data_IF_554402043378
#
_entry.id   IF_554402043378
#
_cell.length_a   1.000
_cell.length_b   1.000
_cell.length_c   1.000
_cell.angle_alpha   90.00
_cell.angle_beta   90.00
_cell.angle_gamma   90.00
#
_symmetry.space_group_name_H-M   'P 1'
#
loop_
_entity.id
_entity.type
_entity.pdbx_description
1 polymer ?
#
# COMPACT_ATOMS: atom_id res chain seq x y z
N UNK A 1 0.85 58.53 -75.50
CA UNK A 1 0.39 58.71 -74.30
C UNK A 1 0.40 56.83 -73.50
N UNK A 2 1.35 56.50 -72.99
CA UNK A 2 1.73 54.69 -72.62
C UNK A 2 0.95 54.88 -71.21
N UNK A 3 0.10 54.33 -70.66
CA UNK A 3 0.07 53.64 -69.44
C UNK A 3 0.49 52.28 -68.79
N UNK A 4 1.88 53.02 -68.32
CA UNK A 4 2.34 51.86 -67.36
C UNK A 4 1.52 50.82 -65.98
N UNK A 5 0.99 49.84 -66.30
CA UNK A 5 0.70 49.36 -65.54
C UNK A 5 1.17 48.45 -64.57
N UNK A 6 1.21 48.59 -63.07
CA UNK A 6 2.71 48.52 -62.55
C UNK A 6 2.20 47.02 -61.77
N UNK A 7 2.67 45.89 -61.76
CA UNK A 7 2.13 44.79 -60.84
C UNK A 7 2.79 44.78 -59.78
N UNK A 8 2.39 44.45 -58.58
CA UNK A 8 2.89 44.35 -57.31
C UNK A 8 3.25 42.26 -57.20
N UNK A 9 3.96 42.17 -56.67
CA UNK A 9 4.45 40.70 -56.36
C UNK A 9 3.67 39.98 -55.15
N UNK A 10 2.55 39.12 -54.97
CA UNK A 10 2.08 38.90 -53.88
C UNK A 10 3.20 37.89 -52.87
N UNK A 11 3.23 38.60 -51.73
CA UNK A 11 4.00 37.14 -50.92
C UNK A 11 3.09 36.10 -50.24
N UNK A 12 3.47 35.24 -50.47
CA UNK A 12 2.64 33.72 -50.03
C UNK A 12 3.22 33.72 -48.73
N UNK A 13 2.61 33.82 -47.92
CA UNK A 13 2.74 33.16 -46.18
C UNK A 13 1.95 32.10 -46.17
N UNK A 14 3.23 31.00 -45.92
CA UNK A 14 3.42 29.54 -45.63
C UNK A 14 3.01 29.68 -44.05
N UNK A 15 2.05 29.67 -43.65
CA UNK A 15 1.41 28.82 -42.36
C UNK A 15 2.28 27.35 -42.30
N UNK A 16 3.14 27.33 -41.31
CA UNK A 16 3.13 25.66 -40.94
C UNK A 16 2.18 25.98 -39.37
N UNK A 17 1.63 24.34 -39.93
CA UNK A 17 0.91 23.87 -38.84
C UNK A 17 1.77 23.02 -37.57
N UNK A 18 2.50 22.97 -36.95
CA UNK A 18 3.04 22.59 -36.01
C UNK A 18 2.20 22.02 -35.03
N UNK A 19 2.14 20.54 -35.61
CA UNK A 19 0.90 19.75 -34.47
C UNK A 19 1.41 19.52 -33.13
N UNK A 20 0.64 19.85 -32.12
CA UNK A 20 0.93 19.76 -30.99
C UNK A 20 1.12 18.49 -30.42
N UNK A 21 2.37 17.58 -29.81
CA UNK A 21 2.44 16.19 -29.20
C UNK A 21 1.15 15.48 -28.78
N UNK A 22 0.30 14.70 -28.98
CA UNK A 22 -0.72 13.92 -28.73
C UNK A 22 -0.19 13.41 -27.18
N UNK A 23 -1.10 13.64 -26.02
CA UNK A 23 -0.50 13.25 -25.35
C UNK A 23 -0.36 11.77 -25.10
N UNK A 24 0.52 11.01 -24.20
CA UNK A 24 0.30 9.65 -24.16
C UNK A 24 -0.93 8.79 -23.45
N UNK A 25 -1.40 8.09 -24.19
CA UNK A 25 -2.98 7.65 -23.96
C UNK A 25 -3.27 7.19 -22.16
N UNK A 26 -1.78 7.06 -21.55
CA UNK A 26 -2.08 6.68 -20.02
C UNK A 26 -2.94 7.94 -19.70
N UNK A 27 -2.68 9.52 -19.58
CA UNK A 27 -3.04 10.28 -19.07
C UNK A 27 -4.27 10.74 -19.96
N UNK A 28 -5.02 9.67 -20.54
CA UNK A 28 -6.53 9.91 -21.34
C UNK A 28 -7.44 9.23 -20.72
N UNK A 29 -7.09 8.42 -20.07
CA UNK A 29 -8.15 7.03 -19.25
C UNK A 29 -9.04 7.78 -18.07
N UNK A 30 -10.08 8.03 -18.53
CA UNK A 30 -10.63 8.79 -17.33
C UNK A 30 -11.39 7.65 -16.08
N UNK A 31 -11.45 6.54 -17.01
CA UNK A 31 -11.61 5.13 -16.05
C UNK A 31 -10.55 4.41 -15.19
N UNK A 32 -10.48 3.84 -14.07
CA UNK A 32 -9.81 3.09 -13.57
C UNK A 32 -9.24 1.81 -14.09
N UNK A 33 -7.82 1.40 -14.50
CA UNK A 33 -7.63 -0.13 -14.89
C UNK A 33 -6.69 -1.08 -13.88
N UNK A 34 -7.63 -1.87 -13.47
CA UNK A 34 -7.12 -2.82 -12.41
C UNK A 34 -6.67 -3.93 -13.01
N UNK A 35 -4.86 -4.44 -12.54
CA UNK A 35 -4.38 -5.59 -13.14
C UNK A 35 -3.83 -6.28 -11.43
N UNK A 36 -3.88 -7.88 -12.02
CA UNK A 36 -3.37 -8.71 -10.66
C UNK A 36 -2.40 -9.59 -10.53
N UNK A 37 -1.74 -9.76 -9.95
CA UNK A 37 -0.43 -11.27 -9.75
C UNK A 37 -1.05 -12.33 -8.84
N UNK A 38 -0.65 -13.21 -9.47
CA UNK A 38 -0.82 -14.02 -8.18
C UNK A 38 1.02 -14.60 -7.91
N UNK A 39 1.48 -14.41 -6.80
CA UNK A 39 2.88 -14.53 -7.06
C UNK A 39 3.23 -16.23 -6.62
N UNK A 40 4.42 -16.44 -6.65
CA UNK A 40 4.95 -17.76 -6.34
C UNK A 40 6.18 -18.09 -6.66
N UNK A 41 7.02 -18.96 -5.54
CA UNK A 41 8.27 -19.02 -5.82
C UNK A 41 8.76 -19.63 -6.86
N UNK A 42 8.14 -20.68 -7.46
CA UNK A 42 8.52 -21.28 -9.01
C UNK A 42 8.56 -20.65 -9.90
N UNK A 43 8.12 -19.37 -10.07
CA UNK A 43 8.35 -18.53 -10.84
C UNK A 43 9.62 -17.64 -11.07
N UNK A 44 9.86 -17.44 -9.94
CA UNK A 44 11.38 -16.88 -10.12
C UNK A 44 12.31 -17.41 -10.78
N UNK A 45 13.22 -16.39 -11.58
CA UNK A 45 14.10 -16.80 -12.57
C UNK A 45 15.57 -16.69 -11.86
N UNK A 46 16.60 -18.00 -11.40
CA UNK A 46 17.64 -17.63 -11.02
C UNK A 46 18.39 -16.74 -11.75
N UNK A 47 19.64 -16.72 -10.51
CA UNK A 47 20.34 -15.11 -11.25
C UNK A 47 21.89 -15.50 -10.67
N UNK A 48 23.00 -15.45 -10.81
CA UNK A 48 24.28 -15.54 -10.90
C UNK A 48 24.22 -14.85 -9.47
N UNK A 49 24.85 -15.80 -7.99
CA UNK A 49 25.18 -15.28 -7.04
C UNK A 49 23.78 -14.68 -6.15
N UNK A 50 22.96 -14.94 -6.73
CA UNK A 50 21.53 -14.81 -6.06
C UNK A 50 20.46 -15.81 -6.10
N UNK A 51 19.53 -15.69 -4.46
CA UNK A 51 18.99 -16.97 -3.98
C UNK A 51 18.18 -16.45 -4.27
N UNK A 52 17.03 -17.44 -4.48
CA UNK A 52 15.61 -16.58 -5.33
C UNK A 52 14.66 -18.16 -5.17
N UNK A 53 13.51 -17.90 -5.11
CA UNK A 53 12.53 -18.61 -5.30
C UNK A 53 12.25 -19.37 -3.55
N UNK A 54 10.66 -18.72 -3.35
CA UNK A 54 10.59 -19.01 -1.68
C UNK A 54 9.30 -20.72 -1.98
N UNK A 55 9.73 -21.69 -1.83
CA UNK A 55 9.52 -22.75 -2.59
C UNK A 55 7.79 -22.62 -2.04
N UNK A 56 7.00 -22.65 -0.21
CA UNK A 56 6.24 -22.48 -0.08
C UNK A 56 5.71 -21.43 0.23
N UNK A 57 6.33 -19.91 -0.47
CA UNK A 57 5.84 -18.58 -0.75
C UNK A 57 4.75 -18.38 -1.18
N UNK A 58 4.01 -17.76 -1.48
CA UNK A 58 3.05 -16.89 -2.25
C UNK A 58 2.27 -16.05 -1.61
N UNK A 59 2.28 -14.95 -2.67
CA UNK A 59 1.82 -13.66 -2.74
C UNK A 59 0.07 -13.55 -3.90
N UNK A 60 -0.75 -12.62 -3.62
CA UNK A 60 -1.29 -12.14 -3.85
C UNK A 60 -1.42 -10.36 -4.06
N UNK A 61 -1.18 -10.00 -5.33
CA UNK A 61 -0.62 -8.63 -5.31
C UNK A 61 -2.21 -8.18 -6.13
N UNK A 62 -2.64 -6.52 -5.95
CA UNK A 62 -3.38 -6.27 -7.47
C UNK A 62 -3.19 -4.72 -6.92
N UNK A 63 -3.65 -3.88 -8.20
CA UNK A 63 -3.36 -2.51 -8.75
C UNK A 63 -3.86 -2.02 -9.16
N UNK A 64 -4.26 -0.29 -8.85
CA UNK A 64 -4.96 0.51 -9.82
C UNK A 64 -4.62 1.48 -10.34
N UNK A 65 -4.57 1.61 -11.62
CA UNK A 65 -4.00 2.48 -12.29
C UNK A 65 -5.06 3.65 -12.44
N UNK A 66 -4.85 4.59 -12.47
CA UNK A 66 -5.58 5.90 -12.77
C UNK A 66 -4.63 6.94 -12.84
N UNK A 67 -4.51 7.95 -13.78
CA UNK A 67 -3.53 8.98 -14.50
C UNK A 67 -2.39 8.24 -14.32
N UNK A 68 -1.58 9.00 -13.38
CA UNK A 68 -0.17 8.48 -12.76
C UNK A 68 -0.16 8.53 -11.64
N UNK A 69 -1.14 7.95 -10.83
CA UNK A 69 -0.85 7.21 -9.98
C UNK A 69 -1.43 5.66 -10.25
N UNK A 70 -0.35 5.45 -9.46
CA UNK A 70 -0.76 3.49 -9.54
C UNK A 70 -1.08 3.28 -7.53
N UNK A 71 -2.54 2.66 -7.27
CA UNK A 71 -2.73 2.10 -5.83
C UNK A 71 -2.13 0.85 -5.78
N UNK A 72 -1.71 -0.05 -4.89
CA UNK A 72 -1.65 -1.14 -4.94
C UNK A 72 -1.97 -1.74 -3.79
N UNK A 73 -1.67 -3.33 -3.45
CA UNK A 73 -2.56 -3.78 -2.18
C UNK A 73 -1.42 -5.17 -2.91
N UNK A 74 -0.83 -6.35 -1.60
CA UNK A 74 -0.03 -7.12 -1.56
C UNK A 74 -0.06 -7.86 0.07
N UNK A 75 -0.93 -9.33 -0.48
CA UNK A 75 -0.87 -10.03 0.75
C UNK A 75 0.14 -11.26 0.41
N UNK A 76 1.08 -11.53 1.64
CA UNK A 76 1.41 -12.77 1.40
C UNK A 76 1.25 -13.49 2.08
N UNK A 77 1.92 -14.96 2.48
CA UNK A 77 1.35 -16.25 3.67
C UNK A 77 2.88 -17.06 3.03
N UNK A 78 3.25 -17.31 3.90
CA UNK A 78 5.17 -18.13 4.48
C UNK A 78 5.60 -17.45 3.65
N UNK A 79 5.86 -16.33 3.49
CA UNK A 79 6.96 -15.30 2.64
C UNK A 79 7.43 -14.53 4.09
N UNK A 80 8.76 -14.50 4.63
CA UNK A 80 9.04 -13.43 6.17
C UNK A 80 9.08 -12.33 5.03
N UNK A 81 9.36 -11.37 6.15
CA UNK A 81 9.08 -10.02 6.37
C UNK A 81 9.47 -9.14 5.18
N UNK A 82 8.86 -8.80 4.32
CA UNK A 82 9.00 -8.71 2.93
C UNK A 82 10.29 -7.07 3.03
N UNK A 83 11.03 -7.20 1.92
CA UNK A 83 12.26 -6.24 2.56
C UNK A 83 12.27 -5.17 1.44
N UNK A 84 11.40 -5.67 -0.08
CA UNK A 84 11.35 -5.17 -1.65
C UNK A 84 9.91 -5.73 -1.91
N UNK A 85 9.20 -4.41 -2.59
CA UNK A 85 8.09 -4.89 -3.38
C UNK A 85 7.98 -3.86 -5.02
N UNK A 86 8.08 -4.67 -6.42
CA UNK A 86 8.40 -3.89 -7.37
C UNK A 86 7.57 -4.32 -8.54
N UNK A 87 7.58 -3.60 -9.26
CA UNK A 87 7.14 -3.75 -10.80
C UNK A 87 8.45 -4.06 -11.81
N UNK A 88 8.96 -5.03 -12.66
CA UNK A 88 9.53 -5.09 -13.21
C UNK A 88 9.76 -5.42 -14.77
N UNK A 89 10.23 -5.03 -15.65
CA UNK A 89 10.07 -5.57 -17.14
C UNK A 89 10.53 -6.42 -17.11
N UNK A 90 9.98 -7.81 -17.98
CA UNK A 90 10.24 -8.76 -18.70
C UNK A 90 9.22 -9.43 -18.81
N UNK A 91 8.97 -10.51 -19.68
CA UNK A 91 8.51 -11.57 -19.84
C UNK A 91 8.29 -12.53 -19.02
N UNK A 92 7.64 -13.81 -18.69
CA UNK A 92 7.98 -15.30 -18.26
C UNK A 92 9.16 -15.98 -18.56
N UNK A 93 9.84 -16.29 -17.41
CA UNK A 93 11.24 -17.03 -17.16
C UNK A 93 12.52 -15.87 -17.76
N UNK A 94 12.31 -14.29 -17.53
CA UNK A 94 13.45 -13.38 -18.10
C UNK A 94 13.31 -12.56 -16.79
N UNK A 95 14.70 -12.32 -16.39
CA UNK A 95 14.90 -11.00 -15.46
C UNK A 95 14.96 -9.53 -16.44
N UNK A 96 14.12 -8.58 -15.35
CA UNK A 96 14.80 -7.48 -15.71
C UNK A 96 14.91 -6.29 -14.57
N UNK A 97 14.56 -5.48 -14.90
CA UNK A 97 15.05 -4.18 -14.20
C UNK A 97 13.79 -3.54 -13.59
N UNK A 98 14.14 -2.85 -12.20
CA UNK A 98 13.29 -2.55 -11.71
C UNK A 98 12.49 -1.82 -12.21
N UNK A 99 11.09 -1.36 -12.37
CA UNK A 99 10.75 -0.46 -13.45
C UNK A 99 9.16 0.88 -12.15
N UNK A 100 8.78 -0.23 -10.69
CA UNK A 100 8.21 0.96 -10.59
C UNK A 100 8.24 -0.09 -9.16
N UNK A 101 9.07 0.76 -8.09
CA UNK A 101 9.23 0.55 -6.81
C UNK A 101 8.16 1.06 -6.11
N UNK A 102 7.59 -0.03 -4.69
CA UNK A 102 7.03 0.06 -3.90
C UNK A 102 6.86 0.04 -2.55
N UNK A 103 8.10 -0.81 -2.11
CA UNK A 103 8.33 -1.19 -0.80
C UNK A 103 10.10 -1.40 -1.51
N UNK A 104 10.59 -0.21 -0.09
CA UNK A 104 12.10 -0.34 -0.87
C UNK A 104 12.61 -0.58 0.95
N UNK A 105 11.64 -0.91 2.27
CA UNK A 105 12.42 -1.43 3.50
C UNK A 105 11.89 -1.90 3.90
N UNK A 106 12.38 -2.90 4.97
CA UNK A 106 11.71 -4.08 5.44
C UNK A 106 10.79 -3.77 6.07
N UNK A 107 9.15 -4.65 6.15
CA UNK A 107 8.15 -4.40 6.95
C UNK A 107 8.05 -5.10 8.21
N UNK A 108 7.67 -5.02 9.14
CA UNK A 108 7.54 -5.58 10.39
C UNK A 108 7.00 -7.07 10.45
N UNK A 109 7.31 -8.02 10.69
CA UNK A 109 6.99 -9.31 11.02
C UNK A 109 6.01 -9.61 10.91
N UNK A 110 5.05 -8.93 11.83
CA UNK A 110 3.64 -8.91 12.41
C UNK A 110 2.63 -8.84 11.23
N UNK A 111 3.71 -8.10 10.30
CA UNK A 111 2.07 -8.10 8.68
C UNK A 111 2.42 -9.08 7.76
N UNK A 112 1.21 -8.94 7.06
CA UNK A 112 0.77 -10.30 6.31
C UNK A 112 -0.08 -9.17 5.15
N UNK A 113 -0.16 -8.15 5.10
CA UNK A 113 -0.36 -7.53 3.81
C UNK A 113 -0.20 -6.25 4.08
N UNK A 114 0.23 -5.24 2.85
CA UNK A 114 -0.07 -3.93 3.21
C UNK A 114 -0.84 -3.55 1.72
N UNK A 115 -1.28 -2.46 1.66
CA UNK A 115 -1.45 -1.54 0.77
C UNK A 115 -1.33 0.38 0.57
N UNK A 116 -1.15 0.81 -0.56
CA UNK A 116 -0.42 1.76 -0.68
C UNK A 116 -0.73 2.64 -2.17
N UNK A 117 0.09 3.80 -2.33
CA UNK A 117 0.28 4.46 -3.39
C UNK A 117 1.24 5.17 -4.02
N UNK A 118 1.93 4.97 -4.89
CA UNK A 118 2.98 5.80 -5.38
C UNK A 118 2.41 6.37 -6.88
N UNK A 119 3.34 7.19 -6.95
CA UNK A 119 3.42 7.97 -8.24
C UNK A 119 4.15 8.19 -9.52
N UNK A 120 3.67 7.56 -10.61
CA UNK A 120 4.69 7.31 -11.54
C UNK A 120 4.49 8.95 -12.55
N UNK A 121 6.27 9.22 -12.49
CA UNK A 121 6.11 10.44 -13.40
C UNK A 121 6.00 10.20 -14.77
N UNK A 122 6.69 8.97 -15.12
CA UNK A 122 6.53 8.19 -16.73
C UNK A 122 5.72 8.04 -17.04
N UNK A 123 4.85 8.83 -17.28
CA UNK A 123 3.04 7.92 -18.41
C UNK A 123 3.61 7.36 -19.61
N UNK A 124 4.26 7.21 -20.29
CA UNK A 124 4.88 5.78 -21.67
C UNK A 124 4.69 4.88 -20.71
N UNK A 125 5.55 4.63 -19.60
CA UNK A 125 5.53 3.18 -18.67
C UNK A 125 4.89 2.44 -18.38
N UNK A 126 3.51 3.36 -17.66
CA UNK A 126 2.01 3.59 -17.63
C UNK A 126 1.61 2.85 -18.98
N UNK A 127 1.60 3.04 -19.63
CA UNK A 127 1.20 3.06 -21.02
C UNK A 127 1.43 1.93 -21.55
N UNK A 128 2.93 1.49 -21.56
CA UNK A 128 3.20 0.57 -21.92
C UNK A 128 2.52 -1.05 -20.77
N UNK A 129 2.80 -0.61 -20.21
CA UNK A 129 2.44 -1.58 -18.81
C UNK A 129 0.77 -2.06 -19.17
N UNK A 130 -0.38 -0.90 -18.89
CA UNK A 130 -1.22 -1.41 -19.75
C UNK A 130 -1.88 -1.88 -20.73
N UNK A 131 -0.97 -1.83 -22.01
CA UNK A 131 -1.18 -2.09 -23.52
C UNK A 131 -0.50 -3.86 -23.56
N UNK A 132 0.60 -4.11 -22.72
CA UNK A 132 1.25 -5.00 -22.64
C UNK A 132 1.36 -5.92 -21.32
N UNK A 133 0.56 -6.22 -20.62
CA UNK A 133 0.51 -6.25 -18.11
C UNK A 133 1.70 -7.52 -18.51
N UNK A 134 1.30 -8.47 -19.50
CA UNK A 134 2.00 -10.11 -19.57
C UNK A 134 3.51 -9.39 -19.60
N UNK A 135 4.15 -8.51 -20.67
CA UNK A 135 5.57 -8.24 -20.33
C UNK A 135 6.30 -7.78 -19.18
N UNK A 136 5.55 -8.03 -18.21
CA UNK A 136 5.43 -7.28 -16.52
C UNK A 136 5.54 -8.09 -15.52
N UNK A 137 6.27 -8.41 -14.64
CA UNK A 137 5.90 -8.84 -13.24
C UNK A 137 6.31 -8.17 -12.56
N UNK A 138 5.20 -8.47 -11.12
CA UNK A 138 5.26 -7.98 -10.11
C UNK A 138 6.17 -9.22 -9.29
N UNK A 139 7.33 -8.50 -8.57
CA UNK A 139 8.17 -9.24 -7.43
C UNK A 139 8.28 -9.07 -6.23
N UNK A 140 8.03 -9.97 -5.19
CA UNK A 140 8.20 -9.68 -3.90
C UNK A 140 9.51 -10.15 -3.50
N UNK A 141 10.55 -9.29 -2.00
CA UNK A 141 11.75 -9.60 -1.72
C UNK A 141 11.68 -10.02 -0.54
N UNK A 142 12.54 -10.62 0.33
CA UNK A 142 13.12 -10.63 1.75
C UNK A 142 14.47 -10.71 2.01
N UNK A 143 14.67 -11.02 3.07
CA UNK A 143 16.18 -11.40 3.44
C UNK A 143 16.93 -12.56 3.00
N UNK A 144 16.39 -13.59 2.71
CA UNK A 144 16.14 -14.85 2.88
C UNK A 144 16.31 -15.25 1.62
N UNK A 145 15.57 -14.43 0.60
CA UNK A 145 15.44 -14.40 -0.87
C UNK A 145 15.82 -12.96 -1.74
N UNK A 146 17.12 -12.71 -1.47
CA UNK A 146 17.18 -10.96 -1.81
C UNK A 146 16.68 -10.68 -3.32
N UNK A 147 17.32 -11.87 -4.32
CA UNK A 147 17.03 -11.85 -5.25
C UNK A 147 15.45 -12.30 -5.92
N UNK A 148 14.70 -12.40 -5.22
CA UNK A 148 12.93 -12.29 -5.17
C UNK A 148 12.93 -14.10 -4.46
N UNK A 149 11.76 -13.54 -3.63
CA UNK A 149 11.12 -14.72 -3.14
C UNK A 149 9.73 -15.22 -3.83
N UNK A 150 9.07 -14.42 -4.39
CA UNK A 150 8.10 -14.85 -5.07
C UNK A 150 7.45 -14.06 -6.34
N UNK A 151 7.18 -14.58 -7.65
CA UNK A 151 7.12 -13.65 -8.23
C UNK A 151 5.41 -13.91 -9.51
N UNK A 152 5.51 -13.11 -10.37
CA UNK A 152 4.18 -13.66 -10.97
C UNK A 152 3.84 -12.26 -12.14
N UNK A 153 4.02 -12.86 -13.58
CA UNK A 153 3.45 -11.76 -14.42
C UNK A 153 2.07 -10.94 -14.30
N UNK A 154 2.04 -10.18 -14.99
CA UNK A 154 0.67 -8.72 -14.67
C UNK A 154 -0.42 -9.43 -15.81
N UNK A 155 -1.77 -9.15 -15.43
CA UNK A 155 -2.64 -9.42 -16.04
C UNK A 155 -3.77 -8.69 -15.49
N UNK A 156 -4.80 -8.57 -16.03
CA UNK A 156 -6.07 -7.22 -16.15
C UNK A 156 -7.10 -8.62 -15.79
N UNK A 157 -7.85 -7.54 -14.32
CA UNK A 157 -8.83 -8.23 -14.05
C UNK A 157 -10.49 -6.91 -14.00
N UNK A 158 -11.20 -7.57 -13.23
CA UNK A 158 -12.16 -6.94 -12.65
C UNK A 158 -11.96 -5.23 -12.35
N UNK A 159 -12.32 -4.54 -11.67
CA UNK A 159 -12.84 -3.59 -10.54
C UNK A 159 -12.87 -4.33 -9.18
N UNK A 160 -11.91 -4.62 -8.80
CA UNK A 160 -11.71 -4.81 -6.87
C UNK A 160 -11.62 -3.46 -5.89
N UNK A 161 -12.22 -4.11 -4.69
CA UNK A 161 -11.46 -3.02 -3.78
C UNK A 161 -10.12 -3.43 -3.01
N UNK A 162 -9.35 -2.19 -3.27
CA UNK A 162 -7.92 -2.97 -2.90
C UNK A 162 -7.98 -3.16 -1.36
N UNK A 163 -8.77 -2.47 -0.39
CA UNK A 163 -8.98 -2.81 1.39
C UNK A 163 -9.40 -4.54 1.33
N UNK A 164 -10.17 -5.09 0.57
CA UNK A 164 -10.53 -6.86 0.23
C UNK A 164 -9.04 -7.93 0.28
N UNK A 165 -7.92 -6.77 -0.50
CA UNK A 165 -6.79 -7.67 0.07
C UNK A 165 -6.26 -7.63 1.43
N UNK A 166 -6.74 -6.82 2.10
CA UNK A 166 -6.57 -6.31 3.70
C UNK A 166 -6.72 -7.15 4.72
N UNK A 167 -8.37 -7.16 4.38
CA UNK A 167 -9.52 -7.87 4.82
C UNK A 167 -9.69 -9.17 4.74
N UNK A 168 -8.98 -9.77 4.17
CA UNK A 168 -9.07 -11.00 3.53
C UNK A 168 -8.71 -12.00 4.68
N UNK A 169 -9.79 -13.01 5.27
CA UNK A 169 -9.71 -14.26 6.43
C UNK A 169 -10.10 -13.57 7.18
N UNK A 170 -10.83 -12.44 7.58
CA UNK A 170 -11.59 -11.74 8.61
C UNK A 170 -12.71 -12.62 9.01
N UNK A 171 -13.28 -12.82 10.17
CA UNK A 171 -14.37 -13.33 10.29
C UNK A 171 -15.00 -12.06 11.18
N UNK A 172 -15.49 -12.62 12.48
CA UNK A 172 -16.20 -11.63 13.23
C UNK A 172 -14.91 -10.56 14.04
N UNK A 173 -15.23 -9.25 13.46
CA UNK A 173 -14.10 -8.01 13.76
C UNK A 173 -14.72 -7.13 15.41
N UNK A 174 -14.18 -6.73 15.99
CA UNK A 174 -14.60 -5.51 16.31
C UNK A 174 -14.14 -4.25 15.30
N UNK A 175 -14.53 -2.96 15.57
CA UNK A 175 -13.79 -1.80 14.50
C UNK A 175 -13.71 -0.45 15.14
N UNK A 176 -12.73 0.30 15.13
CA UNK A 176 -12.63 1.77 15.31
C UNK A 176 -12.87 2.46 14.35
N UNK A 177 -13.02 3.84 14.72
CA UNK A 177 -12.82 5.20 14.10
C UNK A 177 -12.00 6.01 15.07
N UNK A 178 -10.40 6.09 14.66
CA UNK A 178 -9.25 6.93 15.17
C UNK A 178 -9.29 8.43 14.61
N UNK A 179 -9.51 9.36 15.51
CA UNK A 179 -9.15 10.62 15.38
C UNK A 179 -7.87 11.11 16.11
N UNK A 180 -7.14 11.80 15.76
CA UNK A 180 -6.55 12.81 16.85
C UNK A 180 -6.84 13.21 17.96
N UNK A 181 -8.40 14.02 18.17
CA UNK A 181 -9.16 14.58 18.98
C UNK A 181 -9.33 13.51 19.86
N UNK A 182 -9.17 11.79 20.00
CA UNK A 182 -9.92 11.10 21.29
C UNK A 182 -8.21 10.65 21.86
N UNK A 183 -6.78 11.27 21.00
CA UNK A 183 -5.90 10.91 21.86
C UNK A 183 -5.50 11.86 23.11
N UNK A 184 -5.25 11.23 24.47
CA UNK A 184 -5.65 11.82 25.53
C UNK A 184 -4.19 12.70 25.92
N UNK A 185 -3.28 13.59 26.13
CA UNK A 185 -2.54 14.37 26.64
C UNK A 185 -1.83 13.14 27.74
N UNK A 186 -0.23 13.19 27.71
CA UNK A 186 0.52 13.06 29.09
C UNK A 186 1.28 13.64 28.73
N UNK A 187 2.11 14.05 30.28
CA UNK A 187 3.46 14.67 30.02
C UNK A 187 4.62 14.32 29.52
N UNK A 188 5.39 15.03 29.06
CA UNK A 188 6.50 15.06 27.99
C UNK A 188 6.21 14.91 26.60
N UNK A 189 4.76 13.95 25.83
CA UNK A 189 4.84 13.52 25.01
C UNK A 189 3.80 14.21 24.08
N UNK A 190 4.05 14.39 22.69
CA UNK A 190 3.21 14.86 21.53
C UNK A 190 1.94 13.75 20.99
N UNK A 191 0.95 14.17 21.22
CA UNK A 191 -0.37 13.72 20.80
C UNK A 191 -1.22 14.09 20.16
N UNK A 192 -2.07 13.53 19.56
CA UNK A 192 -3.07 14.10 18.76
C UNK A 192 -2.70 15.02 17.20
N UNK A 193 -2.95 14.44 16.23
CA UNK A 193 -2.74 14.64 14.72
C UNK A 193 -4.15 14.97 14.18
N UNK A 194 -4.29 16.47 14.13
CA UNK A 194 -5.67 17.23 14.20
C UNK A 194 -6.68 16.88 13.16
N UNK A 195 -5.78 16.66 11.84
CA UNK A 195 -6.45 16.11 10.44
C UNK A 195 -6.43 14.67 10.27
N UNK A 196 -5.41 14.02 10.81
CA UNK A 196 -5.20 12.27 11.01
C UNK A 196 -6.33 11.58 11.42
N UNK A 197 -6.61 10.42 10.66
CA UNK A 197 -7.78 9.80 10.46
C UNK A 197 -6.99 8.58 10.55
N UNK A 198 -7.33 7.20 11.42
CA UNK A 198 -7.45 5.86 10.86
C UNK A 198 -8.83 4.61 11.14
N UNK A 199 -8.91 3.85 10.28
CA UNK A 199 -10.15 2.67 10.53
C UNK A 199 -9.24 1.25 11.06
N UNK A 200 -10.08 0.20 11.78
CA UNK A 200 -9.47 -0.84 12.16
C UNK A 200 -10.61 -1.57 12.08
N UNK A 201 -9.76 -2.82 11.73
CA UNK A 201 -10.82 -4.35 11.86
C UNK A 201 -9.91 -4.92 13.24
N UNK A 202 -10.48 -5.26 14.32
CA UNK A 202 -9.92 -5.93 15.45
C UNK A 202 -10.32 -7.79 15.75
N UNK A 203 -9.79 -8.56 15.28
CA UNK A 203 -10.39 -9.78 15.37
C UNK A 203 -9.47 -10.28 16.53
N UNK A 204 -9.93 -10.62 17.85
CA UNK A 204 -9.34 -11.32 18.94
C UNK A 204 -9.81 -12.80 18.99
N UNK A 205 -8.85 -13.87 18.61
CA UNK A 205 -9.57 -14.97 18.57
C UNK A 205 -7.98 -15.99 19.03
N UNK A 206 -8.13 -17.12 19.42
CA UNK A 206 -7.59 -18.03 20.45
C UNK A 206 -6.35 -17.52 20.95
N UNK A 207 -4.98 -17.03 20.40
CA UNK A 207 -3.77 -16.89 21.10
C UNK A 207 -3.10 -15.50 20.57
N UNK A 208 -3.86 -14.91 19.55
CA UNK A 208 -3.68 -14.18 18.73
C UNK A 208 -4.81 -13.08 18.39
N UNK A 209 -4.19 -11.76 18.67
CA UNK A 209 -5.02 -10.50 17.45
C UNK A 209 -4.83 -10.06 15.96
N UNK A 210 -6.12 -10.76 15.29
CA UNK A 210 -5.66 -10.12 13.78
C UNK A 210 -5.81 -8.95 13.70
N UNK A 211 -5.81 -8.09 12.77
CA UNK A 211 -5.42 -6.46 12.81
C UNK A 211 -5.46 -6.31 11.37
N UNK A 212 -6.30 -5.29 10.69
CA UNK A 212 -6.41 -4.43 9.92
C UNK A 212 -6.58 -2.80 9.84
N UNK A 213 -5.59 -2.06 9.15
CA UNK A 213 -5.82 -1.08 9.38
C UNK A 213 -5.32 0.20 7.96
N UNK A 214 -6.61 1.58 7.83
CA UNK A 214 -6.30 2.06 6.42
C UNK A 214 -5.96 3.55 7.36
N UNK A 215 -5.35 4.34 7.30
CA UNK A 215 -5.29 6.02 7.32
C UNK A 215 -5.30 6.93 6.54
N UNK A 216 -5.33 7.90 6.74
CA UNK A 216 -5.22 9.08 5.55
C UNK A 216 -4.67 10.30 6.79
N UNK A 217 -3.88 11.45 6.23
CA UNK A 217 -3.20 12.78 6.62
C UNK A 217 -2.68 12.13 7.65
N UNK A 218 -2.11 10.95 7.99
CA UNK A 218 -1.32 10.36 9.35
C UNK A 218 -0.12 10.11 8.50
N UNK A 219 1.27 11.07 9.08
CA UNK A 219 2.38 10.75 8.30
C UNK A 219 3.01 9.34 8.89
N UNK A 220 4.09 9.19 8.12
CA UNK A 220 4.65 7.47 8.24
C UNK A 220 4.47 7.25 9.62
N UNK A 221 3.76 5.97 9.37
CA UNK A 221 3.44 5.46 11.15
C UNK A 221 4.59 4.28 11.34
N UNK A 222 4.97 4.76 12.62
CA UNK A 222 6.23 3.92 13.25
C UNK A 222 5.66 3.14 14.63
N UNK A 223 4.69 2.79 14.57
CA UNK A 223 4.01 1.58 15.68
C UNK A 223 2.89 1.86 15.79
N UNK A 224 1.91 0.82 16.30
CA UNK A 224 0.51 0.58 15.99
C UNK A 224 0.01 -0.67 17.22
N UNK A 225 -0.95 -0.33 18.24
CA UNK A 225 -1.00 -0.96 19.62
C UNK A 225 -2.42 -1.34 19.87
N UNK A 226 -3.02 -2.57 20.62
CA UNK A 226 -4.29 -2.06 21.59
C UNK A 226 -3.95 -1.94 22.88
N UNK A 227 -4.49 -0.72 23.29
CA UNK A 227 -4.19 -0.90 24.67
C UNK A 227 -5.45 -0.47 25.69
N UNK A 228 -5.16 -1.26 27.13
CA UNK A 228 -6.24 -1.24 27.96
C UNK A 228 -6.75 0.15 28.62
N UNK A 229 -7.80 0.49 28.57
CA UNK A 229 -8.71 1.69 29.44
C UNK A 229 -9.93 1.97 28.56
N UNK A 230 -11.01 2.72 29.16
CA UNK A 230 -12.09 3.09 29.17
C UNK A 230 -11.95 4.38 27.95
N UNK A 231 -12.86 5.11 27.21
CA UNK A 231 -12.85 6.02 26.69
C UNK A 231 -12.63 6.99 27.44
N UNK A 232 -11.38 8.22 27.35
CA UNK A 232 -10.85 9.32 28.48
C UNK A 232 -9.69 9.24 29.03
N UNK A 233 -9.36 7.55 29.33
CA UNK A 233 -8.19 7.46 30.02
C UNK A 233 -7.42 6.77 28.92
N UNK A 234 -6.12 7.09 29.69
CA UNK A 234 -4.66 6.30 28.92
C UNK A 234 -4.83 5.06 29.75
N UNK A 235 -4.07 4.25 29.27
CA UNK A 235 -3.82 3.26 29.78
C UNK A 235 -2.67 2.32 29.47
N UNK A 236 -1.97 1.05 29.98
CA UNK A 236 -1.04 0.26 29.01
C UNK A 236 -1.20 -0.07 27.83
N UNK A 237 0.11 -0.38 27.26
CA UNK A 237 0.03 -1.35 26.03
C UNK A 237 -0.56 -2.17 26.44
N UNK A 238 -1.13 -3.51 25.49
CA UNK A 238 -1.55 -5.19 25.89
C UNK A 238 -0.92 -5.62 24.56
N UNK A 239 -1.08 -5.56 23.54
CA UNK A 239 -1.26 -6.00 22.26
C UNK A 239 -0.32 -5.43 21.23
N UNK A 240 1.10 -5.19 21.24
CA UNK A 240 1.85 -4.37 20.22
C UNK A 240 1.46 -5.41 18.54
N UNK A 241 0.93 -4.21 17.90
CA UNK A 241 0.51 -4.54 16.43
C UNK A 241 1.84 -4.95 15.42
N UNK A 242 2.54 -3.59 15.71
CA UNK A 242 4.05 -3.55 15.03
C UNK A 242 4.50 -2.07 15.71
N UNK A 243 6.04 -2.58 14.85
CA UNK A 243 6.82 -1.15 15.80
C UNK A 243 7.93 -1.47 14.11
N UNK A 244 7.93 0.13 13.66
CA UNK A 244 8.70 0.51 12.74
C UNK A 244 9.48 1.56 13.14
N UNK A 245 11.02 1.49 13.65
CA UNK A 245 11.66 2.56 14.15
C UNK A 245 11.90 3.87 12.96
N UNK A 246 11.91 3.44 11.95
CA UNK A 246 12.08 4.35 11.45
C UNK A 246 11.13 5.10 10.25
N UNK A 247 9.77 3.99 10.70
CA UNK A 247 8.94 4.59 10.06
C UNK A 247 8.09 3.56 9.11
N UNK A 248 7.02 3.09 8.42
CA UNK A 248 6.71 2.39 7.61
C UNK A 248 7.16 2.59 6.00
N UNK A 249 6.87 2.18 4.94
CA UNK A 249 7.42 2.45 3.86
C UNK A 249 6.37 3.97 3.30
N UNK A 250 6.92 4.89 2.87
CA UNK A 250 5.77 6.09 2.77
C UNK A 250 4.64 5.93 1.78
N UNK A 251 5.08 4.96 1.07
CA UNK A 251 3.88 4.74 -0.10
C UNK A 251 2.83 4.34 1.00
N UNK A 252 2.95 3.40 2.02
CA UNK A 252 2.18 2.76 2.51
C UNK A 252 1.05 3.36 3.30
N UNK A 253 -0.41 3.12 3.38
CA UNK A 253 -1.05 3.70 3.55
C UNK A 253 -2.23 3.13 4.29
N UNK A 254 -2.47 1.62 4.66
CA UNK A 254 -3.38 0.24 5.22
C UNK A 254 -1.84 -0.70 5.05
N UNK A 255 -2.63 -1.75 6.08
CA UNK A 255 -2.22 -2.51 6.48
C UNK A 255 -2.65 -3.67 7.35
N UNK A 256 -2.38 -4.93 6.88
CA UNK A 256 -3.10 -5.85 7.87
C UNK A 256 -1.93 -7.21 8.57
N UNK A 257 -1.87 -7.40 9.83
CA UNK A 257 -1.36 -8.57 10.31
C UNK A 257 -1.95 -9.45 11.35
N UNK A 258 -1.04 -9.84 12.40
CA UNK A 258 -1.67 -10.76 13.58
C UNK A 258 -0.52 -10.24 14.74
N UNK A 259 -0.92 -10.19 15.89
CA UNK A 259 0.08 -10.51 17.21
C UNK A 259 0.17 -11.78 17.82
N UNK A 260 0.61 -12.27 18.59
CA UNK A 260 0.65 -13.00 19.23
C UNK A 260 0.33 -12.29 21.25
N UNK A 261 -0.96 -13.48 21.72
CA UNK A 261 -1.38 -12.52 23.09
C UNK A 261 -1.71 -13.94 24.07
N UNK A 262 -2.22 -14.14 24.87
CA UNK A 262 -2.79 -14.57 25.80
C UNK A 262 -4.48 -15.12 24.93
N UNK A 263 -4.99 -16.20 25.37
CA UNK A 263 -6.23 -16.58 25.11
C UNK A 263 -7.33 -15.93 25.73
N UNK A 264 -6.79 -15.78 27.35
CA UNK A 264 -7.95 -15.12 28.54
C UNK A 264 -7.82 -13.16 27.77
N UNK A 265 -6.69 -12.74 27.22
CA UNK A 265 -6.70 -11.32 27.00
C UNK A 265 -7.41 -11.11 25.80
N UNK A 266 -7.22 -12.42 24.91
CA UNK A 266 -8.55 -11.98 23.46
C UNK A 266 -9.32 -11.88 23.59
N UNK A 267 -10.35 -12.84 24.23
CA UNK A 267 -11.07 -13.43 24.99
C UNK A 267 -11.89 -12.01 25.92
N UNK A 268 -10.95 -10.89 26.72
CA UNK A 268 -11.04 -9.65 27.42
C UNK A 268 -11.42 -8.33 26.43
N UNK A 269 -10.70 -8.68 25.75
CA UNK A 269 -10.74 -7.32 24.41
C UNK A 269 -11.93 -7.58 23.71
N UNK A 270 -12.89 -9.07 23.11
CA UNK A 270 -13.37 -9.45 22.45
C UNK A 270 -15.37 -9.02 23.90
N UNK A 271 -14.95 -9.47 25.29
CA UNK A 271 -16.00 -9.84 25.74
C UNK A 271 -16.47 -7.96 25.88
N UNK A 272 -15.59 -7.14 26.11
CA UNK A 272 -15.45 -5.97 26.72
C UNK A 272 -14.76 -4.97 26.12
N UNK A 273 -14.80 -4.72 24.88
CA UNK A 273 -14.10 -4.00 23.62
C UNK A 273 -14.34 -2.46 24.06
N UNK A 274 -15.32 -1.38 24.75
CA UNK A 274 -15.50 -0.80 24.98
C UNK A 274 -14.09 0.09 26.16
N UNK A 275 -13.37 -1.53 26.82
CA UNK A 275 -12.03 -0.77 28.17
C UNK A 275 -10.78 -1.13 27.04
N UNK A 276 -11.10 -0.98 25.81
CA UNK A 276 -9.66 -1.23 24.82
C UNK A 276 -9.75 -0.09 23.63
N UNK A 277 -8.49 0.63 23.19
CA UNK A 277 -8.32 0.91 22.40
C UNK A 277 -7.49 0.82 21.24
N UNK A 278 -7.36 1.12 19.86
CA UNK A 278 -6.36 1.29 19.11
C UNK A 278 -5.56 2.33 18.80
N UNK A 279 -4.37 2.38 19.10
CA UNK A 279 -3.61 3.89 18.32
C UNK A 279 -2.51 3.14 17.68
N UNK A 280 -2.34 4.55 17.26
CA UNK A 280 -1.13 4.87 15.15
C UNK A 280 -0.44 5.87 16.10
N UNK A 281 1.08 5.93 15.78
CA UNK A 281 1.78 6.53 16.19
C UNK A 281 2.79 7.13 15.07
N UNK A 282 3.38 8.21 15.03
CA UNK A 282 4.69 8.62 14.29
C UNK A 282 5.55 9.23 15.20
N UNK A 283 6.68 9.62 14.09
CA UNK A 283 7.56 10.54 14.65
C UNK A 283 7.45 11.83 15.07
N UNK A 284 6.13 12.34 15.00
CA UNK A 284 5.48 13.77 14.77
C UNK A 284 4.99 13.82 16.29
N UNK A 285 4.29 12.92 16.59
CA UNK A 285 2.94 12.20 17.67
C UNK A 285 3.58 10.90 18.31
N UNK A 286 4.82 11.06 18.86
CA UNK A 286 5.24 9.75 19.72
C UNK A 286 4.17 9.15 20.48
N UNK A 287 3.56 10.14 21.74
CA UNK A 287 2.45 9.85 22.69
C UNK A 287 1.26 9.36 21.75
N UNK A 288 1.36 9.06 20.45
CA UNK A 288 0.07 8.37 19.46
C UNK A 288 -0.62 10.04 18.76
N UNK A 289 -1.02 9.42 17.51
CA UNK A 289 -1.13 10.29 16.62
C UNK A 289 -2.84 10.40 16.18
N UNK A 290 -3.43 9.30 16.12
CA UNK A 290 -4.83 8.96 15.90
C UNK A 290 -5.16 7.96 16.79
N UNK A 291 -6.48 7.78 17.72
CA UNK A 291 -7.08 6.86 18.56
C UNK A 291 -8.45 6.43 18.27
N UNK A 292 -8.57 5.38 18.51
CA UNK A 292 -10.12 5.52 18.41
C UNK A 292 -10.26 3.98 19.68
N UNK A 293 -11.98 4.28 20.19
CA UNK A 293 -12.00 2.93 21.37
C UNK A 293 -12.75 1.85 20.61
N UNK A 294 -12.44 0.63 20.90
CA UNK A 294 -13.15 -0.52 20.28
C UNK A 294 -14.35 -0.70 20.43
N UNK A 295 -15.33 -1.11 19.22
CA UNK A 295 -16.66 -1.26 19.76
C UNK A 295 -17.00 -2.82 18.37
N UNK A 296 -18.30 -3.01 18.89
CA UNK A 296 -18.84 -4.18 17.86
C UNK A 296 -20.11 -3.35 16.75
N UNK A 297 -19.83 -3.70 16.20
CA UNK A 297 -20.69 -3.29 14.83
C UNK A 297 -20.12 -3.04 13.51
N UNK A 298 -21.26 -3.44 12.54
CA UNK A 298 -20.83 -2.83 11.28
C UNK A 298 -20.35 -1.47 10.69
N UNK A 299 -20.48 -0.83 9.80
CA UNK A 299 -19.21 0.55 9.97
C UNK A 299 -20.90 1.27 9.17
#
# INVERSE_FOLDING_TARGET
MNKRTLVLPGLAVTTALVAAPVPPAAAQTSTPVYLAASLAGKNEVPAPGTKVGDDDGSALAVFRIHGNRVDYAVRWSNVNAPSGFHIHKGDAGQNGEVKIPFITTALPAQLHAVKGTVIVKDLNLLGRILNNPMGWYANLHNADFAGGAVRAQLHRIRPVALESVLAYGFGRTLTTRADGKQEIPAPGTKVGDSDGRAAWLVQPEGDRVWFAATWKHVATPTAAHVHRAPKGKNGPVVVPFFEAKDGLPPSVNGLAGSSKTDTATARRIWKNPKNWYANLHNAKFPGGAVRGQLYRGDW
#
